data_IF_225222547331
#
_entry.id   IF_225222547331
#
_cell.length_a   1.000
_cell.length_b   1.000
_cell.length_c   1.000
_cell.angle_alpha   90.00
_cell.angle_beta   90.00
_cell.angle_gamma   90.00
#
_symmetry.space_group_name_H-M   'P 1'
#
loop_
_entity.id
_entity.type
_entity.pdbx_description
1 polymer ?
#
# COMPACT_ATOMS: atom_id res chain seq x y z
N UNK A 1 -21.28 -27.01 -20.70
CA UNK A 1 -21.92 -25.81 -19.91
C UNK A 1 -20.58 -25.23 -18.83
N UNK A 2 -20.38 -24.08 -19.18
CA UNK A 2 -19.08 -23.36 -18.36
C UNK A 2 -19.29 -23.31 -16.35
N UNK A 3 -18.53 -22.87 -15.98
CA UNK A 3 -18.95 -22.80 -14.45
C UNK A 3 -19.71 -21.71 -14.43
N UNK A 4 -20.53 -21.86 -13.23
CA UNK A 4 -21.75 -20.85 -12.88
C UNK A 4 -20.80 -19.55 -12.48
N UNK A 5 -21.48 -18.13 -12.91
CA UNK A 5 -20.98 -17.16 -12.62
C UNK A 5 -21.22 -16.54 -11.42
N UNK A 6 -20.05 -15.80 -10.99
CA UNK A 6 -20.08 -15.47 -9.33
C UNK A 6 -20.19 -13.99 -9.68
N UNK A 7 -21.09 -13.61 -8.99
CA UNK A 7 -21.68 -12.25 -8.55
C UNK A 7 -20.42 -11.77 -7.26
N UNK A 8 -19.72 -10.06 -8.15
CA UNK A 8 -19.50 -9.53 -6.79
C UNK A 8 -20.65 -8.52 -6.38
N UNK A 9 -21.15 -9.14 -5.13
CA UNK A 9 -22.34 -7.62 -4.50
C UNK A 9 -21.53 -6.86 -3.57
N UNK A 10 -21.04 -6.61 -3.35
CA UNK A 10 -20.47 -5.90 -2.36
C UNK A 10 -18.97 -5.82 -2.30
N UNK A 11 -18.24 -4.80 -2.12
CA UNK A 11 -16.85 -4.29 -1.57
C UNK A 11 -16.60 -3.78 -0.53
N UNK A 12 -15.24 -3.74 -0.26
CA UNK A 12 -14.86 -2.78 0.98
C UNK A 12 -12.82 -2.61 1.06
N UNK A 13 -12.68 -1.56 0.90
CA UNK A 13 -11.20 -1.61 1.15
C UNK A 13 -10.98 0.04 2.13
N UNK A 14 -9.42 -0.16 2.19
CA UNK A 14 -8.66 0.38 3.03
C UNK A 14 -7.05 0.35 2.17
N UNK A 15 -7.14 1.62 1.55
CA UNK A 15 -5.97 1.61 1.09
C UNK A 15 -5.14 2.29 1.38
N UNK A 16 -3.28 2.54 0.67
CA UNK A 16 -2.56 4.05 1.29
C UNK A 16 -3.21 4.90 0.10
N UNK A 17 -2.55 6.12 0.62
CA UNK A 17 -3.01 7.47 -0.31
C UNK A 17 -4.26 7.74 -0.06
N UNK A 18 -5.18 7.63 0.90
CA UNK A 18 -6.55 8.09 1.21
C UNK A 18 -7.00 7.54 0.64
N UNK A 19 -7.18 6.44 0.23
CA UNK A 19 -8.38 5.16 -0.17
C UNK A 19 -8.62 4.22 0.53
N UNK A 20 -9.72 5.04 1.49
CA UNK A 20 -10.00 4.49 3.19
C UNK A 20 -11.50 4.34 2.26
N UNK A 21 -11.92 4.26 1.44
CA UNK A 21 -13.52 3.83 0.78
C UNK A 21 -13.26 3.57 -0.71
N UNK A 22 -14.23 2.81 -1.22
CA UNK A 22 -14.34 2.48 -2.29
C UNK A 22 -14.47 3.77 -3.69
N UNK A 23 -15.12 4.76 -3.31
CA UNK A 23 -15.05 6.14 -4.23
C UNK A 23 -13.83 6.65 -4.14
N UNK A 24 -13.19 6.73 -3.05
CA UNK A 24 -11.69 6.95 -2.60
C UNK A 24 -10.41 6.72 -3.77
N UNK A 25 -10.17 5.28 -3.41
CA UNK A 25 -10.21 3.89 -4.38
C UNK A 25 -10.12 4.19 -5.81
N UNK A 26 -11.64 4.39 -6.23
CA UNK A 26 -11.69 4.72 -7.81
C UNK A 26 -11.34 5.85 -8.02
N UNK A 27 -11.55 7.27 -7.53
CA UNK A 27 -10.61 8.35 -7.88
C UNK A 27 -9.45 8.45 -7.51
N UNK A 28 -8.63 7.36 -6.83
CA UNK A 28 -7.39 7.53 -6.98
C UNK A 28 -6.80 6.99 -8.17
N UNK A 29 -7.59 5.51 -8.40
CA UNK A 29 -6.85 5.12 -9.73
C UNK A 29 -7.25 5.99 -11.09
N UNK A 30 -8.64 6.48 -11.13
CA UNK A 30 -9.00 6.97 -12.48
C UNK A 30 -8.14 8.66 -12.59
N UNK A 31 -7.39 9.24 -11.43
CA UNK A 31 -6.42 10.40 -11.39
C UNK A 31 -4.82 9.74 -11.28
N UNK A 32 -4.88 8.50 -11.44
CA UNK A 32 -3.56 7.89 -11.87
C UNK A 32 -2.49 8.53 -10.15
N UNK A 33 -3.09 8.24 -9.32
CA UNK A 33 -2.82 8.74 -8.15
C UNK A 33 -1.94 7.77 -7.41
N UNK A 34 -0.67 7.85 -7.13
CA UNK A 34 0.06 6.67 -6.10
C UNK A 34 0.10 7.13 -4.32
N UNK A 35 -0.09 5.73 -3.74
CA UNK A 35 -0.10 5.60 -2.51
C UNK A 35 1.41 5.25 -1.76
N UNK A 36 2.28 5.61 -2.96
CA UNK A 36 3.71 5.31 -2.48
C UNK A 36 4.07 6.38 -1.58
N UNK A 37 4.49 5.88 -0.47
CA UNK A 37 5.23 7.36 0.13
C UNK A 37 6.37 6.91 1.19
N UNK A 38 6.95 7.71 1.78
CA UNK A 38 8.13 7.52 2.99
C UNK A 38 7.23 6.98 4.56
N UNK A 39 8.37 5.92 4.76
CA UNK A 39 7.50 5.21 6.09
C UNK A 39 7.43 6.31 7.25
N UNK A 40 6.28 6.23 7.42
CA UNK A 40 5.75 7.30 8.86
C UNK A 40 6.39 6.50 9.59
N UNK A 41 7.52 7.87 10.27
CA UNK A 41 7.94 7.69 11.69
C UNK A 41 7.31 6.97 12.73
N UNK A 42 5.83 7.55 12.50
CA UNK A 42 4.83 6.92 13.71
C UNK A 42 4.73 5.17 13.47
N UNK A 43 5.54 4.21 12.19
CA UNK A 43 5.53 3.16 11.89
C UNK A 43 6.90 2.31 13.03
N UNK A 44 7.97 3.23 12.35
CA UNK A 44 9.31 2.73 12.81
C UNK A 44 9.83 3.76 12.40
N UNK A 45 11.51 3.52 13.34
CA UNK A 45 12.15 4.59 12.59
C UNK A 45 13.45 3.68 11.36
N UNK A 46 12.83 4.07 10.14
CA UNK A 46 13.88 3.41 9.19
C UNK A 46 14.91 3.65 8.79
N UNK A 47 15.67 4.47 9.76
CA UNK A 47 17.47 5.16 9.02
C UNK A 47 17.84 3.54 9.92
N UNK A 48 17.39 3.04 11.21
CA UNK A 48 18.18 2.10 11.86
C UNK A 48 17.54 0.38 11.39
N UNK A 49 17.38 0.84 10.38
CA UNK A 49 17.36 -0.69 9.44
C UNK A 49 17.38 -0.67 8.20
N UNK A 50 17.76 0.46 7.64
CA UNK A 50 18.11 0.58 5.94
C UNK A 50 19.86 0.13 6.02
N UNK A 51 19.74 -0.52 5.03
CA UNK A 51 20.71 -0.68 4.26
C UNK A 51 21.03 -1.42 3.13
N UNK A 52 22.11 -0.43 2.20
CA UNK A 52 21.96 -0.57 0.43
C UNK A 52 22.21 -2.00 0.07
N UNK A 53 22.43 -3.17 0.51
CA UNK A 53 22.77 -4.36 -0.26
C UNK A 53 21.85 -4.78 1.05
N UNK A 54 21.23 -5.68 -0.16
CA UNK A 54 20.40 -6.99 0.14
C UNK A 54 20.90 -8.21 0.75
N UNK A 55 22.13 -8.36 0.58
CA UNK A 55 23.16 -9.16 1.54
C UNK A 55 22.71 -8.75 2.88
N UNK A 56 23.13 -7.58 3.50
CA UNK A 56 22.93 -7.61 4.53
C UNK A 56 21.49 -8.44 5.24
N UNK A 57 21.77 -9.37 6.33
CA UNK A 57 20.99 -9.90 7.28
C UNK A 57 20.16 -8.99 8.75
N UNK A 58 18.96 -9.04 8.43
CA UNK A 58 18.47 -8.04 9.78
C UNK A 58 18.33 -6.55 8.95
N UNK A 59 18.22 -6.28 7.64
CA UNK A 59 18.41 -4.53 7.20
C UNK A 59 17.15 -5.10 5.74
N UNK A 60 16.35 -3.54 5.49
CA UNK A 60 15.65 -3.60 4.32
C UNK A 60 16.36 -2.51 3.30
N UNK A 61 16.48 -2.49 1.98
CA UNK A 61 17.12 -1.53 1.23
C UNK A 61 16.14 -0.33 0.53
N UNK A 62 15.39 0.04 1.07
CA UNK A 62 13.84 0.78 0.90
C UNK A 62 13.32 1.56 1.91
N UNK A 63 13.31 3.05 2.09
CA UNK A 63 12.89 3.91 2.47
C UNK A 63 11.76 4.78 2.48
N UNK A 64 11.19 4.00 1.04
CA UNK A 64 9.47 4.22 0.70
C UNK A 64 8.72 2.98 0.31
N UNK A 65 7.81 2.81 0.94
CA UNK A 65 6.50 1.74 0.80
C UNK A 65 4.80 2.65 1.02
N UNK A 66 4.09 1.68 1.23
CA UNK A 66 2.56 1.83 0.44
C UNK A 66 2.09 1.81 2.27
N UNK A 67 1.93 2.91 2.95
CA UNK A 67 1.04 3.17 3.92
C UNK A 67 -0.48 3.55 4.35
N UNK A 68 -1.17 2.65 4.63
CA UNK A 68 -2.32 3.20 5.01
C UNK A 68 -2.18 4.19 6.20
N UNK A 69 -2.63 4.87 6.48
CA UNK A 69 -2.34 5.78 7.30
C UNK A 69 -3.62 6.04 8.37
N UNK A 70 -3.16 5.69 10.14
CA UNK A 70 -3.74 5.65 10.90
C UNK A 70 -4.87 6.71 11.07
#
# INVERSE_FOLDING_TARGET
>A
MGPEPIAVIGMGCRFSGQASSIDGFWDMLLRGRTGHCKVPSSRYEPSGWHHPSHDRKGAVCQYNDKYIRR
#
